data_IF_923791383156
#
_entry.id   IF_923791383156
#
_cell.length_a   1.000
_cell.length_b   1.000
_cell.length_c   1.000
_cell.angle_alpha   90.00
_cell.angle_beta   90.00
_cell.angle_gamma   90.00
#
_symmetry.space_group_name_H-M   'P 1'
#
loop_
_entity.id
_entity.type
_entity.pdbx_description
1 polymer ?
#
# COMPACT_ATOMS: atom_id res chain seq x y z
N UNK A 1 -12.48 -2.59 56.60
CA UNK A 1 -12.05 -3.91 55.82
C UNK A 1 -12.04 -3.66 54.59
N UNK A 2 -10.54 -4.06 53.74
CA UNK A 2 -10.57 -3.87 52.14
C UNK A 2 -10.42 -5.28 51.73
N UNK A 3 -11.65 -5.69 51.20
CA UNK A 3 -11.84 -7.05 50.78
C UNK A 3 -11.64 -7.19 49.06
N UNK A 4 -10.77 -7.48 48.43
CA UNK A 4 -10.72 -7.35 47.05
C UNK A 4 -11.42 -7.99 46.14
N UNK A 5 -11.75 -7.64 45.03
CA UNK A 5 -12.93 -7.85 44.08
C UNK A 5 -12.64 -9.56 43.47
N UNK A 6 -13.70 -10.04 43.00
CA UNK A 6 -13.10 -11.73 42.70
C UNK A 6 -12.86 -11.99 41.78
N UNK A 7 -12.10 -12.68 41.43
CA UNK A 7 -11.40 -12.69 39.80
C UNK A 7 -12.78 -14.05 39.28
N UNK A 8 -12.63 -13.26 37.75
CA UNK A 8 -13.27 -14.39 36.51
C UNK A 8 -12.39 -14.99 36.52
N UNK A 9 -13.04 -16.40 36.54
CA UNK A 9 -12.79 -17.90 35.58
C UNK A 9 -13.24 -17.77 34.26
N UNK A 10 -12.15 -18.10 33.25
CA UNK A 10 -13.07 -17.93 31.98
C UNK A 10 -12.77 -19.53 31.79
N UNK A 11 -12.73 -20.06 31.14
CA UNK A 11 -12.18 -21.15 30.35
C UNK A 11 -12.45 -21.03 28.47
N UNK A 12 -11.51 -21.56 28.13
CA UNK A 12 -10.89 -21.08 26.85
C UNK A 12 -10.76 -22.44 26.09
N UNK A 13 -11.46 -22.80 24.79
CA UNK A 13 -10.98 -24.02 24.07
C UNK A 13 -10.32 -23.23 22.99
N UNK A 14 -8.76 -23.10 22.79
CA UNK A 14 -7.85 -22.81 21.65
C UNK A 14 -7.35 -23.71 20.64
N UNK A 15 -7.03 -23.45 19.42
CA UNK A 15 -6.35 -24.51 18.73
C UNK A 15 -4.89 -24.06 19.26
N UNK A 16 -3.82 -24.94 18.51
CA UNK A 16 -2.38 -24.99 18.50
C UNK A 16 -1.62 -23.38 18.29
N UNK A 17 -2.07 -22.72 17.40
CA UNK A 17 -1.64 -21.31 17.09
C UNK A 17 -3.12 -20.34 18.19
N UNK A 18 -4.05 -20.67 18.48
CA UNK A 18 -4.69 -19.76 18.91
C UNK A 18 -3.93 -19.87 20.72
N UNK A 19 -3.48 -20.82 21.45
CA UNK A 19 -3.10 -21.17 22.79
C UNK A 19 -1.38 -20.10 22.66
N UNK A 20 -1.10 -20.08 21.13
CA UNK A 20 0.63 -19.26 20.91
C UNK A 20 0.47 -18.14 20.39
N UNK A 21 -0.52 -18.02 19.88
CA UNK A 21 -0.85 -16.35 19.61
C UNK A 21 -0.20 -15.43 20.44
N UNK A 22 0.76 -14.51 19.90
CA UNK A 22 1.39 -13.66 20.79
C UNK A 22 0.32 -12.97 20.72
N UNK A 23 -0.41 -12.38 19.88
CA UNK A 23 -1.50 -11.45 19.90
C UNK A 23 -2.85 -11.44 20.78
N UNK A 24 -2.76 -12.47 21.77
CA UNK A 24 -3.63 -12.99 22.03
C UNK A 24 -3.67 -11.44 23.53
N UNK A 25 -5.03 -10.79 23.27
CA UNK A 25 -5.18 -9.83 24.45
C UNK A 25 -5.13 -8.44 23.80
N UNK A 26 -4.86 -8.73 22.77
CA UNK A 26 -4.28 -6.96 22.31
C UNK A 26 -5.28 -6.34 21.81
N UNK A 27 -5.48 -5.24 22.60
CA UNK A 27 -6.36 -3.99 22.44
C UNK A 27 -5.98 -3.31 20.65
N UNK A 28 -7.24 -3.81 20.36
CA UNK A 28 -6.98 -2.52 18.53
C UNK A 28 -6.66 -0.73 19.09
N UNK A 29 -7.30 -0.42 20.06
CA UNK A 29 -7.03 0.85 20.16
C UNK A 29 -5.82 1.31 20.83
N UNK A 30 -5.08 0.70 20.86
CA UNK A 30 -3.62 0.80 21.47
C UNK A 30 -2.51 0.97 20.21
N UNK A 31 -2.87 0.60 19.01
CA UNK A 31 -2.46 0.66 17.88
C UNK A 31 -2.25 2.65 17.26
N UNK A 32 -3.14 3.62 18.34
CA UNK A 32 -3.48 4.79 17.81
C UNK A 32 -1.63 5.18 18.11
N UNK A 33 -1.11 4.46 19.11
CA UNK A 33 0.45 5.31 19.72
C UNK A 33 0.96 5.06 18.61
N UNK A 34 1.00 4.04 17.49
CA UNK A 34 1.61 3.65 16.77
C UNK A 34 1.62 4.87 15.81
N UNK A 35 0.25 5.13 15.22
CA UNK A 35 -0.21 5.89 14.49
C UNK A 35 0.49 7.22 14.82
N UNK A 36 -0.12 7.93 15.78
CA UNK A 36 0.78 9.16 16.21
C UNK A 36 2.10 9.07 16.14
N UNK A 37 2.70 8.40 16.31
CA UNK A 37 4.04 8.24 16.06
C UNK A 37 4.71 8.56 14.89
N UNK A 38 3.95 7.95 13.32
CA UNK A 38 4.45 7.99 12.32
C UNK A 38 3.75 9.57 12.06
N UNK A 39 3.11 10.19 12.58
CA UNK A 39 1.88 11.39 12.02
C UNK A 39 3.48 12.33 12.86
N UNK A 40 3.79 12.25 13.97
CA UNK A 40 4.86 13.29 14.26
C UNK A 40 6.15 13.32 13.68
N UNK A 41 6.37 12.08 12.98
CA UNK A 41 7.77 11.57 12.08
C UNK A 41 7.62 12.24 10.63
N UNK A 42 6.25 12.12 10.15
CA UNK A 42 5.83 12.91 8.52
C UNK A 42 5.77 13.97 8.52
N UNK A 43 5.27 14.98 10.06
CA UNK A 43 5.43 16.17 10.33
C UNK A 43 6.49 16.90 10.11
N UNK A 44 7.59 16.37 11.01
CA UNK A 44 8.93 16.83 11.17
C UNK A 44 9.38 16.35 9.68
N UNK A 45 9.35 15.29 8.93
CA UNK A 45 10.01 15.56 7.77
C UNK A 45 9.03 16.59 6.62
N UNK A 46 8.01 16.88 6.90
CA UNK A 46 7.71 17.97 5.95
C UNK A 46 8.15 19.37 6.54
N UNK A 47 8.12 19.79 7.39
CA UNK A 47 8.66 20.71 7.67
C UNK A 47 10.10 21.34 7.36
N UNK A 48 11.42 19.91 7.68
CA UNK A 48 12.66 19.78 7.56
C UNK A 48 12.84 20.29 5.99
N UNK A 49 11.67 19.37 5.17
CA UNK A 49 11.38 19.48 3.34
C UNK A 49 11.52 21.08 3.29
N UNK A 50 10.33 21.88 3.35
CA UNK A 50 9.98 22.40 3.47
C UNK A 50 10.74 24.26 3.60
N UNK A 51 11.99 23.86 5.12
CA UNK A 51 12.47 25.12 5.27
C UNK A 51 13.74 25.07 4.39
N UNK A 52 14.15 23.79 4.25
CA UNK A 52 14.91 23.05 2.83
C UNK A 52 14.83 23.94 1.28
N UNK A 53 13.62 23.86 0.92
CA UNK A 53 12.95 24.39 -0.33
C UNK A 53 13.05 25.83 0.03
N UNK A 54 12.86 26.64 1.44
CA UNK A 54 13.04 27.82 1.39
C UNK A 54 14.33 28.08 1.51
N UNK A 55 15.20 28.03 2.02
CA UNK A 55 16.67 28.07 1.56
C UNK A 55 17.55 28.04 0.34
N UNK A 56 17.14 26.87 -0.15
CA UNK A 56 17.52 26.83 -1.92
C UNK A 56 17.00 27.88 -2.53
N UNK A 57 15.15 28.38 -2.59
CA UNK A 57 14.93 29.45 -3.16
C UNK A 57 15.44 30.60 -2.87
N UNK A 58 15.94 31.19 -1.29
CA UNK A 58 16.92 32.12 -0.82
C UNK A 58 17.88 32.72 -1.45
N UNK A 59 18.95 31.26 -1.84
CA UNK A 59 20.29 31.15 -2.21
C UNK A 59 20.00 31.20 -3.84
N UNK A 60 19.27 31.20 -4.57
CA UNK A 60 19.01 30.96 -6.08
C UNK A 60 18.54 32.61 -6.14
N UNK A 61 18.21 33.12 -5.25
CA UNK A 61 17.76 34.36 -5.42
C UNK A 61 18.82 35.68 -5.52
N UNK A 62 19.43 34.85 -4.59
CA UNK A 62 21.15 35.44 -4.14
C UNK A 62 22.40 35.14 -5.16
N UNK A 63 21.99 34.36 -6.10
CA UNK A 63 22.83 33.86 -7.02
C UNK A 63 22.55 33.94 -8.62
N UNK A 64 22.05 35.24 -8.85
CA UNK A 64 22.06 35.60 -10.24
C UNK A 64 23.48 35.94 -11.02
N UNK A 65 23.82 34.45 -11.06
CA UNK A 65 24.97 34.08 -12.04
C UNK A 65 25.27 33.28 -13.11
N UNK A 66 25.27 33.57 -14.52
CA UNK A 66 24.49 32.64 -15.59
C UNK A 66 25.28 31.18 -15.61
N UNK A 67 24.26 30.14 -16.01
CA UNK A 67 25.25 28.73 -15.93
C UNK A 67 25.07 28.11 -16.98
N UNK A 68 25.68 27.66 -17.64
CA UNK A 68 26.27 26.79 -18.95
C UNK A 68 25.79 25.80 -18.51
N UNK A 69 24.81 25.17 -19.53
CA UNK A 69 24.74 23.47 -19.08
C UNK A 69 25.57 22.29 -19.29
N UNK A 70 25.96 21.68 -18.45
CA UNK A 70 26.63 20.19 -18.65
C UNK A 70 25.41 19.51 -18.87
N UNK A 71 26.09 18.41 -20.13
CA UNK A 71 25.16 17.53 -19.83
C UNK A 71 25.78 15.97 -19.37
N UNK A 72 25.43 15.45 -18.68
CA UNK A 72 25.71 14.18 -18.30
C UNK A 72 24.63 13.73 -17.29
N UNK A 73 24.16 12.69 -17.07
CA UNK A 73 23.39 12.40 -16.09
C UNK A 73 22.70 10.44 -17.02
N UNK A 74 23.68 9.45 -16.94
CA UNK A 74 23.36 8.24 -17.75
C UNK A 74 22.06 7.83 -16.81
N UNK A 75 21.21 6.79 -16.99
CA UNK A 75 20.20 6.20 -16.30
C UNK A 75 20.72 4.86 -16.42
N UNK A 76 21.77 4.38 -15.58
CA UNK A 76 21.59 3.42 -14.62
C UNK A 76 20.66 2.16 -14.99
N UNK A 77 20.90 0.87 -16.27
CA UNK A 77 20.21 -0.16 -15.50
C UNK A 77 19.67 -0.76 -15.01
N UNK A 78 18.09 -0.80 -14.42
CA UNK A 78 17.75 -1.56 -13.35
C UNK A 78 17.35 -2.36 -13.83
N UNK A 79 17.05 -3.45 -13.32
CA UNK A 79 16.41 -4.84 -13.73
C UNK A 79 15.12 -5.05 -13.12
N UNK A 80 14.38 -4.07 -14.54
CA UNK A 80 13.00 -3.88 -14.42
C UNK A 80 12.17 -5.30 -14.04
N UNK A 81 11.35 -5.40 -12.88
CA UNK A 81 10.29 -6.73 -13.14
C UNK A 81 9.64 -6.51 -14.09
N UNK A 82 9.75 -7.68 -14.76
CA UNK A 82 9.07 -8.00 -16.31
C UNK A 82 7.87 -8.36 -16.38
N UNK A 83 7.00 -7.93 -15.21
CA UNK A 83 5.35 -7.57 -15.02
C UNK A 83 5.05 -6.34 -15.45
N UNK A 84 4.75 -5.85 -17.08
CA UNK A 84 4.17 -4.76 -16.96
C UNK A 84 2.97 -4.60 -16.09
N UNK A 85 3.23 -3.19 -15.65
CA UNK A 85 2.28 -2.87 -14.39
C UNK A 85 0.54 -2.27 -14.78
N UNK A 86 1.26 -1.40 -16.34
CA UNK A 86 -0.28 -1.43 -16.85
C UNK A 86 -1.29 -2.75 -17.37
N UNK A 87 -0.53 -3.76 -17.63
CA UNK A 87 -1.29 -4.56 -17.98
C UNK A 87 -1.84 -5.31 -16.45
N UNK A 88 -3.58 -5.19 -16.21
CA UNK A 88 -4.21 -5.49 -15.38
C UNK A 88 -4.62 -7.13 -15.57
N UNK A 89 -4.18 -7.94 -14.57
CA UNK A 89 -4.74 -9.04 -14.73
C UNK A 89 -6.26 -9.26 -14.77
N UNK A 90 -6.31 -10.73 -15.55
CA UNK A 90 -7.87 -10.71 -15.61
C UNK A 90 -8.63 -11.28 -14.80
N UNK A 91 -8.20 -12.02 -13.86
CA UNK A 91 -8.98 -12.20 -12.98
C UNK A 91 -9.22 -11.05 -11.37
N UNK A 92 -8.68 -9.61 -11.89
CA UNK A 92 -8.78 -8.46 -11.36
C UNK A 92 -9.40 -7.44 -12.37
N UNK A 93 -10.25 -7.82 -13.33
CA UNK A 93 -10.60 -6.94 -14.05
C UNK A 93 -12.66 -6.84 -12.90
N UNK A 94 -12.55 -7.84 -12.68
CA UNK A 94 -14.08 -7.84 -11.42
C UNK A 94 -13.99 -8.61 -10.31
N UNK A 95 -13.92 -8.25 -9.19
CA UNK A 95 -13.57 -8.84 -8.02
C UNK A 95 -14.63 -9.38 -7.39
N UNK A 96 -16.11 -9.54 -8.00
CA UNK A 96 -17.12 -10.51 -7.57
C UNK A 96 -16.77 -11.79 -8.11
N UNK A 97 -16.81 -12.76 -6.77
CA UNK A 97 -16.63 -14.06 -6.41
C UNK A 97 -17.18 -14.64 -7.77
N UNK A 98 -18.83 -14.21 -8.18
CA UNK A 98 -19.86 -14.52 -9.18
C UNK A 98 -19.60 -14.36 -10.45
N UNK A 99 -18.59 -13.39 -10.74
CA UNK A 99 -18.40 -12.95 -12.09
C UNK A 99 -18.42 -13.67 -13.17
N UNK A 100 -16.90 -13.86 -13.87
CA UNK A 100 -16.54 -14.68 -15.26
C UNK A 100 -15.23 -15.97 -14.22
N UNK A 101 -15.42 -16.84 -14.45
CA UNK A 101 -14.25 -17.81 -14.65
C UNK A 101 -12.89 -17.94 -14.80
N UNK A 102 -12.19 -17.82 -14.08
CA UNK A 102 -10.18 -17.54 -14.69
C UNK A 102 -9.80 -18.93 -14.60
N UNK A 103 -9.67 -19.19 -15.37
CA UNK A 103 -8.58 -20.73 -15.11
C UNK A 103 -7.02 -20.59 -15.34
N UNK A 104 -6.52 -20.22 -13.78
CA UNK A 104 -5.19 -19.91 -13.51
C UNK A 104 -4.40 -21.25 -14.21
N UNK A 105 -4.37 -22.35 -14.93
CA UNK A 105 -2.95 -23.32 -15.86
C UNK A 105 -3.44 -23.10 -17.04
N UNK A 106 -4.53 -22.64 -17.64
CA UNK A 106 -4.43 -22.25 -19.20
C UNK A 106 -3.83 -20.23 -18.96
N UNK A 107 -4.42 -20.13 -18.34
CA UNK A 107 -4.59 -18.15 -18.19
C UNK A 107 -5.79 -17.79 -19.40
N UNK A 108 -6.60 -18.37 -18.91
CA UNK A 108 -7.80 -17.94 -20.20
C UNK A 108 -9.27 -17.49 -19.18
N UNK A 109 -9.89 -16.58 -19.34
CA UNK A 109 -11.30 -16.40 -18.90
C UNK A 109 -12.27 -17.02 -19.79
N UNK A 110 -13.28 -17.27 -19.24
CA UNK A 110 -14.11 -18.47 -20.19
C UNK A 110 -15.45 -17.53 -20.69
N UNK A 111 -15.40 -16.33 -19.90
CA UNK A 111 -16.58 -15.56 -19.84
C UNK A 111 -16.15 -14.05 -19.77
N UNK A 112 -16.82 -13.15 -20.32
CA UNK A 112 -16.89 -11.43 -20.01
C UNK A 112 -16.58 -11.29 -18.42
N UNK A 113 -15.88 -10.82 -17.98
CA UNK A 113 -16.53 -10.30 -16.45
C UNK A 113 -16.42 -9.14 -16.18
N UNK A 114 -17.10 -8.40 -17.22
CA UNK A 114 -18.25 -7.09 -17.37
C UNK A 114 -19.02 -7.12 -18.78
N UNK A 115 -20.23 -7.76 -18.64
CA UNK A 115 -20.93 -7.73 -19.79
C UNK A 115 -21.34 -6.91 -20.30
N UNK A 116 -22.18 -5.96 -19.50
CA UNK A 116 -22.80 -4.80 -18.79
C UNK A 116 -22.00 -3.60 -19.66
N UNK A 117 -20.37 -3.41 -19.82
CA UNK A 117 -19.91 -2.69 -20.01
C UNK A 117 -19.89 -2.38 -21.98
N UNK A 118 -19.65 -1.14 -22.35
CA UNK A 118 -19.70 -0.91 -23.61
C UNK A 118 -18.15 -1.66 -24.31
N UNK A 119 -18.66 -2.32 -25.33
CA UNK A 119 -17.55 -2.63 -26.05
C UNK A 119 -16.30 -2.38 -26.61
N UNK A 120 -16.32 -0.85 -26.32
CA UNK A 120 -15.52 0.15 -27.11
C UNK A 120 -14.27 0.23 -26.38
N UNK A 121 -14.83 0.33 -25.18
CA UNK A 121 -14.06 0.47 -24.00
C UNK A 121 -13.56 -0.39 -22.66
N UNK A 122 -13.49 -1.75 -23.64
CA UNK A 122 -13.36 -3.00 -22.89
C UNK A 122 -11.83 -3.04 -23.60
N UNK A 123 -10.65 -3.14 -22.93
CA UNK A 123 -9.63 -3.65 -22.93
C UNK A 123 -9.07 -4.80 -23.43
N UNK A 124 -9.66 -5.56 -22.96
CA UNK A 124 -9.89 -7.39 -23.09
C UNK A 124 -10.74 -8.12 -24.25
N UNK A 125 -10.32 -9.07 -24.74
CA UNK A 125 -10.92 -9.87 -25.61
C UNK A 125 -10.87 -11.17 -24.84
N UNK A 126 -12.17 -11.75 -24.53
CA UNK A 126 -12.72 -12.98 -24.53
C UNK A 126 -12.13 -14.12 -25.80
N UNK A 127 -11.03 -14.45 -25.21
CA UNK A 127 -10.66 -15.77 -26.38
C UNK A 127 -10.96 -17.15 -26.30
#
# INVERSE_FOLDING_TARGET
MHIAPDEKIETFELDYDGKRDRWNGYDASTYARVIERYEARDEARRKYLKEQQLKSKQMDFAKVEKRVRTTGGGSTGTVRNLRIREDTAKYLLNLDVNSAYYDPKTRSMREDPLPDADPNEKFYEVR
#
